data_IF_186131619463
#
_entry.id   IF_186131619463
#
_cell.length_a   1.000
_cell.length_b   1.000
_cell.length_c   1.000
_cell.angle_alpha   90.00
_cell.angle_beta   90.00
_cell.angle_gamma   90.00
#
_symmetry.space_group_name_H-M   'P 1'
#
loop_
_entity.id
_entity.type
_entity.pdbx_description
1 polymer ?
#
# COMPACT_ATOMS: atom_id res chain seq x y z
N UNK A 1 -8.01 -14.92 22.63
CA UNK A 1 -7.99 -13.17 22.69
C UNK A 1 -6.62 -13.34 21.67
N UNK A 2 -7.74 -13.33 19.86
CA UNK A 2 -6.19 -13.57 19.12
C UNK A 2 -5.25 -12.10 18.97
N UNK A 3 -4.39 -11.77 19.02
CA UNK A 3 -3.73 -10.47 19.55
C UNK A 3 -4.36 -9.28 18.54
N UNK A 4 -4.85 -8.89 18.70
CA UNK A 4 -5.15 -7.21 17.67
C UNK A 4 -3.83 -6.77 18.19
N UNK A 5 -2.98 -6.52 18.25
CA UNK A 5 -1.52 -6.30 19.08
C UNK A 5 -0.04 -6.24 18.90
N UNK A 6 -0.12 -5.90 17.00
CA UNK A 6 1.55 -5.58 16.37
C UNK A 6 1.05 -4.20 15.63
N UNK A 7 0.42 -3.56 15.68
CA UNK A 7 0.43 -2.39 14.44
C UNK A 7 0.68 -1.37 16.27
N UNK A 8 1.66 -1.05 16.82
CA UNK A 8 2.16 0.54 17.47
C UNK A 8 2.12 1.51 16.25
N UNK A 9 1.94 2.80 16.55
CA UNK A 9 2.16 3.96 15.97
C UNK A 9 2.99 3.97 14.98
N UNK A 10 4.54 3.74 15.03
CA UNK A 10 5.67 3.56 13.85
C UNK A 10 5.23 2.79 13.10
N UNK A 11 4.07 1.64 12.89
CA UNK A 11 3.98 0.16 12.00
C UNK A 11 2.94 0.59 11.48
N UNK A 12 2.46 1.71 11.36
CA UNK A 12 1.15 1.69 10.52
C UNK A 12 1.62 2.36 8.99
N UNK A 13 3.18 3.10 8.91
CA UNK A 13 3.62 3.81 7.68
C UNK A 13 3.41 2.11 6.90
N UNK A 14 4.17 0.86 6.98
CA UNK A 14 4.28 -0.19 6.45
C UNK A 14 2.86 -0.54 5.81
N UNK A 15 1.99 -0.63 6.27
CA UNK A 15 0.55 -0.97 6.50
C UNK A 15 -0.12 0.19 5.14
N UNK A 16 0.21 1.11 5.01
CA UNK A 16 -0.07 1.75 3.58
C UNK A 16 -0.07 1.36 2.68
N UNK A 17 1.52 0.84 2.28
CA UNK A 17 2.02 -0.10 0.91
C UNK A 17 0.98 -1.24 0.49
N UNK A 18 0.68 -2.09 1.76
CA UNK A 18 0.18 -3.10 1.64
C UNK A 18 -1.08 -2.81 1.01
N UNK A 19 -1.72 -1.54 1.89
CA UNK A 19 -3.09 -1.43 1.29
C UNK A 19 -2.75 -0.77 -0.24
N UNK A 20 -1.57 -0.61 -1.13
CA UNK A 20 -1.59 -0.49 -2.50
C UNK A 20 -1.69 -1.37 -3.61
N UNK A 21 -1.21 -3.03 -2.49
CA UNK A 21 -1.46 -4.10 -3.14
C UNK A 21 -2.54 -4.38 -3.55
N UNK A 22 -3.55 -4.34 -2.26
CA UNK A 22 -5.25 -4.67 -2.29
C UNK A 22 -6.14 -3.30 -3.27
N UNK A 23 -6.53 -4.41 -4.24
CA UNK A 23 -7.33 -3.31 -5.23
C UNK A 23 -8.51 -3.02 -4.68
N UNK A 24 -8.61 -2.00 -4.80
CA UNK A 24 -9.95 -1.27 -3.69
C UNK A 24 -10.92 -0.64 -5.00
N UNK A 25 -12.13 -1.22 -5.06
CA UNK A 25 -13.40 -0.99 -5.53
C UNK A 25 -13.64 0.49 -5.55
N UNK A 26 -13.43 1.49 -6.83
CA UNK A 26 -13.99 2.81 -6.33
C UNK A 26 -16.12 2.23 -6.45
N UNK A 27 -16.62 2.70 -5.40
CA UNK A 27 -18.05 2.21 -4.98
C UNK A 27 -18.63 1.38 -4.02
N UNK A 28 -19.39 1.86 -3.28
CA UNK A 28 -20.19 1.55 -2.05
C UNK A 28 -20.93 0.61 -2.90
N UNK A 29 -20.71 -0.76 -2.60
CA UNK A 29 -21.34 -2.09 -2.64
C UNK A 29 -20.61 -3.01 -2.36
N UNK A 30 -21.25 -4.03 -1.43
CA UNK A 30 -20.47 -5.18 -0.91
C UNK A 30 -19.49 -6.08 -2.07
N UNK A 31 -18.66 -5.51 -2.43
CA UNK A 31 -17.68 -6.17 -3.24
C UNK A 31 -16.08 -6.91 -2.61
N UNK A 32 -16.44 -8.36 -2.36
CA UNK A 32 -15.00 -8.88 -2.28
C UNK A 32 -13.72 -8.09 -2.89
N UNK A 33 -12.81 -8.19 -2.01
CA UNK A 33 -11.59 -7.49 -2.76
C UNK A 33 -11.16 -8.89 -4.15
N UNK A 34 -11.53 -8.68 -4.64
CA UNK A 34 -10.80 -9.86 -5.90
C UNK A 34 -9.43 -9.75 -6.16
N UNK A 35 -9.15 -10.94 -5.87
CA UNK A 35 -7.58 -10.72 -6.06
C UNK A 35 -7.11 -10.67 -4.52
N UNK A 36 -7.11 -11.24 -2.91
CA UNK A 36 -6.21 -10.78 -2.11
C UNK A 36 -4.62 -11.12 -2.42
N UNK A 37 -3.78 -10.49 -1.52
CA UNK A 37 -2.24 -10.97 -1.39
C UNK A 37 -2.25 -12.35 -0.93
N UNK A 38 -1.53 -13.20 -1.48
CA UNK A 38 -1.45 -14.11 -1.55
C UNK A 38 0.24 -14.63 -0.82
N UNK A 39 0.50 -15.62 -0.29
CA UNK A 39 2.11 -15.94 0.25
C UNK A 39 2.60 -16.23 -1.32
N UNK A 40 2.05 -16.59 -1.63
CA UNK A 40 2.91 -16.96 -3.54
C UNK A 40 3.00 -15.43 -4.26
N UNK A 41 2.25 -14.69 -4.10
CA UNK A 41 2.79 -13.69 -4.63
C UNK A 41 4.23 -12.79 -4.19
N UNK A 42 4.36 -13.11 -2.82
CA UNK A 42 5.82 -12.57 -2.00
C UNK A 42 6.76 -12.80 -2.57
N UNK A 43 7.39 -12.42 -3.79
CA UNK A 43 8.91 -12.75 -4.51
C UNK A 43 9.85 -11.70 -4.07
N UNK A 44 11.12 -11.99 -4.00
CA UNK A 44 12.37 -11.23 -4.48
C UNK A 44 12.57 -11.32 -5.75
N UNK A 45 12.66 -10.02 -6.37
CA UNK A 45 12.64 -9.32 -7.57
C UNK A 45 14.27 -8.76 -7.94
N UNK A 46 15.34 -8.66 -8.27
CA UNK A 46 16.13 -7.76 -8.81
C UNK A 46 17.18 -7.31 -7.12
N UNK A 47 16.61 -8.22 -6.19
CA UNK A 47 17.37 -7.96 -4.49
C UNK A 47 16.39 -6.97 -4.02
N UNK A 48 14.76 -6.47 -4.36
CA UNK A 48 13.70 -6.05 -3.77
C UNK A 48 12.68 -7.26 -3.37
N UNK A 49 12.24 -7.19 -2.42
CA UNK A 49 10.72 -7.86 -2.21
C UNK A 49 9.67 -7.40 -2.81
N UNK A 50 8.87 -7.78 -3.65
CA UNK A 50 7.92 -7.81 -4.01
C UNK A 50 6.57 -8.27 -4.28
N UNK A 51 5.82 -7.52 -4.63
CA UNK A 51 4.19 -8.72 -4.94
C UNK A 51 4.32 -8.61 -5.95
N UNK A 52 4.27 -9.60 -6.73
CA UNK A 52 3.84 -10.01 -8.12
C UNK A 52 2.69 -10.21 -8.44
N UNK A 53 2.43 -10.07 -9.81
CA UNK A 53 1.25 -10.30 -10.32
C UNK A 53 0.18 -10.12 -9.40
N UNK A 54 0.15 -9.09 -9.09
CA UNK A 54 -1.20 -8.16 -8.76
C UNK A 54 -2.55 -7.76 -9.79
N UNK A 55 -3.52 -8.31 -9.92
CA UNK A 55 -4.37 -8.21 -10.64
C UNK A 55 -5.30 -6.95 -10.42
N UNK A 56 -5.27 -5.80 -10.86
CA UNK A 56 -6.28 -5.12 -10.70
C UNK A 56 -7.24 -4.65 -11.32
N UNK A 57 -7.90 -3.49 -11.57
CA UNK A 57 -9.40 -3.48 -12.29
C UNK A 57 -8.71 -3.21 -14.07
N UNK A 58 -9.88 -4.12 -14.73
CA UNK A 58 -9.34 -4.25 -16.51
C UNK A 58 -8.33 -5.02 -16.73
N UNK A 59 -8.34 -5.70 -15.54
CA UNK A 59 -7.21 -7.19 -15.82
C UNK A 59 -5.80 -6.56 -15.86
N UNK A 60 -5.44 -5.65 -15.57
CA UNK A 60 -4.25 -5.15 -15.77
C UNK A 60 -3.65 -5.81 -14.50
N UNK A 61 -2.09 -6.58 -14.71
CA UNK A 61 -1.26 -6.95 -14.14
C UNK A 61 -0.06 -6.23 -13.52
N UNK A 62 0.55 -6.26 -12.46
CA UNK A 62 1.26 -5.56 -11.78
C UNK A 62 1.96 -5.18 -10.89
N UNK A 63 3.36 -5.74 -10.30
CA UNK A 63 4.16 -5.52 -9.54
C UNK A 63 4.39 -4.05 -8.43
N UNK A 64 4.31 -4.55 -7.38
CA UNK A 64 4.55 -3.97 -5.91
C UNK A 64 5.74 -4.08 -5.30
N UNK A 65 6.65 -2.97 -5.69
CA UNK A 65 7.80 -3.21 -4.53
C UNK A 65 7.32 -3.36 -2.98
N UNK A 66 8.23 -3.70 -2.45
CA UNK A 66 7.72 -4.09 -1.08
C UNK A 66 9.52 -3.75 0.03
N UNK A 67 9.76 -2.21 0.22
CA UNK A 67 11.02 -1.78 1.06
C UNK A 67 11.09 -3.63 1.99
N UNK A 68 12.07 -3.51 2.83
CA UNK A 68 12.59 -5.39 3.46
C UNK A 68 12.46 -4.67 4.98
N UNK A 69 11.76 -3.21 5.64
CA UNK A 69 10.99 -3.63 6.53
C UNK A 69 9.67 -4.46 6.65
N UNK A 70 9.25 -3.63 5.45
CA UNK A 70 7.48 -3.71 5.31
C UNK A 70 7.17 -5.52 5.38
N UNK A 71 8.45 -6.09 4.35
CA UNK A 71 7.97 -7.70 4.23
C UNK A 71 8.21 -7.95 5.67
N UNK A 72 9.65 -7.95 6.71
CA UNK A 72 9.90 -8.12 7.84
C UNK A 72 8.80 -7.78 8.92
N UNK A 73 7.77 -6.61 9.12
CA UNK A 73 6.36 -6.92 9.25
C UNK A 73 5.22 -8.01 8.81
N UNK A 74 5.20 -8.03 7.88
CA UNK A 74 4.56 -9.73 6.87
C UNK A 74 5.03 -10.50 7.32
N UNK A 75 6.05 -10.62 7.36
CA UNK A 75 7.02 -12.04 8.01
C UNK A 75 6.49 -12.31 9.51
N UNK A 76 6.80 -11.71 10.25
CA UNK A 76 6.41 -11.48 11.56
C UNK A 76 4.93 -11.55 12.01
N UNK A 77 3.85 -11.17 10.83
CA UNK A 77 2.37 -11.18 10.71
C UNK A 77 1.60 -13.32 10.74
N UNK A 78 2.71 -13.28 9.23
CA UNK A 78 2.19 -14.80 8.35
C UNK A 78 3.11 -15.90 9.62
N UNK A 79 3.98 -15.85 9.79
CA UNK A 79 4.23 -16.93 11.35
C UNK A 79 4.06 -16.80 12.75
N UNK A 80 3.28 -15.57 13.11
CA UNK A 80 2.33 -15.92 14.56
C UNK A 80 0.86 -15.71 14.15
N UNK A 81 0.38 -15.92 12.55
CA UNK A 81 -1.02 -16.28 12.02
C UNK A 81 -0.36 -17.92 11.73
N UNK A 82 0.84 -18.20 11.57
CA UNK A 82 0.84 -19.98 11.21
C UNK A 82 0.34 -19.68 9.53
N UNK A 83 0.43 -18.80 8.93
CA UNK A 83 0.25 -18.54 7.45
C UNK A 83 1.53 -18.58 6.49
N UNK A 84 1.28 -19.92 6.24
CA UNK A 84 2.34 -20.80 5.39
C UNK A 84 1.53 -21.21 4.01
N UNK A 85 0.56 -20.91 3.42
CA UNK A 85 0.23 -20.80 2.11
C UNK A 85 -1.06 -19.85 1.94
N UNK A 86 -1.37 -19.19 1.04
CA UNK A 86 -3.31 -19.01 0.64
C UNK A 86 -2.90 -17.11 0.80
N UNK A 87 -4.20 -16.80 1.56
CA UNK A 87 -4.29 -15.58 1.53
C UNK A 87 -3.62 -15.00 2.98
N UNK A 88 -3.13 -13.91 2.59
CA UNK A 88 -1.96 -13.12 4.04
C UNK A 88 -2.92 -12.66 4.82
N UNK A 89 -3.91 -12.06 4.46
CA UNK A 89 -4.83 -11.58 5.14
C UNK A 89 -6.34 -12.24 4.93
N UNK A 90 -6.35 -13.35 6.41
CA UNK A 90 -7.99 -14.12 6.46
C UNK A 90 -8.93 -13.49 7.40
N UNK A 91 -10.13 -13.66 7.26
CA UNK A 91 -11.02 -13.40 7.96
C UNK A 91 -10.61 -14.80 9.06
N UNK A 92 -10.81 -14.15 10.43
CA UNK A 92 -11.22 -14.69 11.46
C UNK A 92 -12.42 -14.63 12.47
N UNK A 93 -13.31 -15.76 13.04
CA UNK A 93 -14.53 -15.64 13.68
C UNK A 93 -13.68 -15.28 15.21
N UNK A 94 -14.68 -14.66 15.71
CA UNK A 94 -14.77 -14.49 17.67
C UNK A 94 -14.17 -15.88 17.99
N UNK A 95 -14.09 -16.93 18.07
CA UNK A 95 -14.00 -18.16 18.45
C UNK A 95 -12.65 -18.30 17.57
N UNK A 96 -11.65 -17.34 16.77
CA UNK A 96 -10.11 -17.80 16.17
C UNK A 96 -10.73 -18.75 15.54
N UNK A 97 -11.22 -19.03 14.46
CA UNK A 97 -11.72 -20.01 13.15
C UNK A 97 -11.68 -19.00 11.71
N UNK A 98 -10.42 -19.04 11.37
CA UNK A 98 -10.53 -18.98 9.62
C UNK A 98 -11.59 -19.35 8.94
N UNK A 99 -12.04 -18.37 8.16
CA UNK A 99 -12.92 -18.53 7.22
C UNK A 99 -13.19 -17.78 5.82
N UNK A 100 -13.88 -17.96 5.32
CA UNK A 100 -13.52 -17.33 3.89
C UNK A 100 -12.14 -17.16 2.91
N UNK A 101 -12.52 -16.64 1.83
CA UNK A 101 -11.21 -16.98 1.08
C UNK A 101 -10.19 -15.32 1.58
N UNK A 102 -10.73 -14.37 1.28
CA UNK A 102 -10.41 -12.79 1.13
C UNK A 102 -10.52 -11.69 2.39
N UNK A 103 -10.37 -10.49 2.97
CA UNK A 103 -11.06 -9.63 3.94
C UNK A 103 -11.70 -8.74 2.80
N UNK A 104 -12.75 -8.20 3.49
CA UNK A 104 -13.98 -7.50 2.94
C UNK A 104 -13.86 -5.95 3.57
N UNK A 105 -13.66 -5.23 2.01
CA UNK A 105 -13.11 -3.78 1.85
C UNK A 105 -14.16 -3.20 3.27
N UNK A 106 -15.40 -3.63 4.40
CA UNK A 106 -15.62 -3.24 5.40
C UNK A 106 -14.71 -3.71 6.17
N UNK A 107 -13.87 -4.56 6.57
CA UNK A 107 -13.42 -4.89 7.29
C UNK A 107 -11.79 -3.79 7.57
N UNK A 108 -10.90 -3.47 6.29
CA UNK A 108 -10.03 -2.64 6.18
C UNK A 108 -10.73 -1.07 5.94
N UNK A 109 -11.66 -0.47 5.89
CA UNK A 109 -12.62 0.55 6.63
C UNK A 109 -12.47 0.64 8.23
N UNK A 110 -13.01 -0.62 8.42
CA UNK A 110 -13.05 -0.58 10.45
C UNK A 110 -11.64 -0.75 10.92
N UNK A 111 -10.60 -0.83 10.13
CA UNK A 111 -9.49 -1.19 10.78
C UNK A 111 -8.71 0.49 10.29
N UNK A 112 -9.31 0.95 9.22
CA UNK A 112 -8.46 2.01 9.31
C UNK A 112 -8.70 3.65 9.98
N UNK A 113 -10.53 2.98 10.67
CA UNK A 113 -10.82 4.23 11.65
C UNK A 113 -10.57 3.70 12.81
N UNK A 114 -10.61 2.41 13.62
CA UNK A 114 -9.90 2.16 14.40
C UNK A 114 -8.57 2.66 14.66
N UNK A 115 -7.97 2.51 13.80
CA UNK A 115 -6.34 3.52 14.01
C UNK A 115 -6.21 4.99 13.95
N UNK A 116 -7.03 5.32 13.41
CA UNK A 116 -7.36 6.53 12.83
C UNK A 116 -8.20 7.86 14.62
N UNK A 117 -9.08 7.00 14.79
CA UNK A 117 -9.16 7.66 15.91
C UNK A 117 -7.95 7.33 16.83
N UNK A 118 -7.56 6.22 16.97
CA UNK A 118 -6.11 6.06 18.48
C UNK A 118 -4.79 7.12 17.73
N UNK A 119 -5.31 7.59 17.10
CA UNK A 119 -4.14 8.56 16.48
C UNK A 119 -4.69 10.35 16.13
N UNK A 120 -6.17 10.12 17.16
CA UNK A 120 -6.30 11.62 16.92
C UNK A 120 -6.88 11.91 15.36
N UNK A 121 -6.76 11.46 14.54
CA UNK A 121 -7.00 11.95 13.26
C UNK A 121 -8.52 11.35 12.93
N UNK A 122 -9.52 13.04 12.43
CA UNK A 122 -10.91 12.47 12.16
C UNK A 122 -11.05 12.51 10.67
N UNK A 123 -12.18 11.20 10.21
CA UNK A 123 -12.04 11.05 8.61
C UNK A 123 -11.47 10.90 7.89
N UNK A 124 -10.28 9.56 8.59
CA UNK A 124 -9.23 8.81 7.87
C UNK A 124 -9.79 7.69 6.78
N UNK A 125 -9.77 8.06 5.43
CA UNK A 125 -10.27 6.62 4.59
C UNK A 125 -9.31 5.96 4.05
N UNK A 126 -9.75 4.89 3.79
CA UNK A 126 -8.18 3.77 3.25
C UNK A 126 -7.75 4.37 1.75
N UNK A 127 -8.31 5.67 1.15
CA UNK A 127 -7.82 6.10 -0.18
C UNK A 127 -6.83 7.33 0.51
N UNK A 128 -6.89 8.30 1.93
CA UNK A 128 -6.69 9.04 2.03
C UNK A 128 -5.21 8.69 2.32
N UNK A 129 -4.77 7.42 2.68
CA UNK A 129 -3.55 5.87 2.77
C UNK A 129 -2.69 6.14 1.54
N UNK A 130 -3.59 5.60 0.76
CA UNK A 130 -3.52 5.61 -0.54
C UNK A 130 -2.50 6.77 -1.32
N UNK A 131 -3.04 8.18 -1.27
CA UNK A 131 -2.53 9.31 -1.44
C UNK A 131 -1.68 9.97 -0.57
N UNK A 132 -1.42 9.25 0.42
CA UNK A 132 -0.66 9.46 1.63
C UNK A 132 0.87 9.44 1.19
N UNK A 133 0.72 8.08 0.62
CA UNK A 133 2.29 7.03 0.61
C UNK A 133 2.61 7.62 -1.04
N UNK A 134 1.68 7.50 -1.66
CA UNK A 134 1.70 8.62 -3.03
C UNK A 134 2.93 9.82 -2.94
N UNK A 135 2.37 11.05 -2.13
CA UNK A 135 2.84 11.86 -1.80
C UNK A 135 4.22 12.10 -0.77
N UNK A 136 3.86 10.69 0.06
CA UNK A 136 5.81 10.71 0.05
C UNK A 136 6.71 9.92 -0.51
N UNK A 137 6.13 9.29 -1.23
CA UNK A 137 7.19 8.80 -2.46
C UNK A 137 7.75 9.94 -3.33
N UNK A 138 6.70 10.68 -3.58
CA UNK A 138 7.47 12.21 -4.49
C UNK A 138 8.06 12.76 -3.40
N UNK A 139 7.71 12.94 -1.82
CA UNK A 139 8.41 13.89 -1.26
C UNK A 139 10.02 13.44 -1.10
N UNK A 140 9.76 12.14 -1.25
CA UNK A 140 11.18 11.48 -1.05
C UNK A 140 12.39 11.40 -2.78
N UNK A 141 11.59 12.49 -3.43
CA UNK A 141 12.25 12.09 -4.78
C UNK A 141 11.87 10.65 -5.67
N UNK A 142 11.09 10.33 -5.79
CA UNK A 142 10.61 9.32 -7.10
C UNK A 142 9.46 10.15 -8.12
N UNK A 143 10.16 9.49 -8.93
CA UNK A 143 9.47 9.77 -9.96
C UNK A 143 8.45 10.20 -10.48
N UNK A 144 7.89 10.67 -11.07
CA UNK A 144 6.15 10.59 -11.28
C UNK A 144 5.50 9.60 -12.20
N UNK A 145 5.96 8.81 -13.15
CA UNK A 145 6.12 7.56 -13.69
C UNK A 145 6.47 6.22 -13.04
N UNK A 146 7.48 6.57 -11.86
CA UNK A 146 7.55 5.12 -11.08
C UNK A 146 6.51 4.84 -9.75
N UNK A 147 5.78 6.46 -9.45
CA UNK A 147 4.38 6.53 -8.28
C UNK A 147 3.72 5.84 -9.49
N UNK A 148 3.52 6.65 -10.87
CA UNK A 148 2.10 6.27 -11.32
C UNK A 148 2.52 4.72 -11.39
N UNK A 149 3.72 3.56 -11.87
CA UNK A 149 3.28 2.20 -12.09
C UNK A 149 2.88 1.36 -10.68
N UNK A 150 3.46 2.19 -9.45
CA UNK A 150 2.91 2.09 -8.21
C UNK A 150 1.79 2.21 -7.73
N UNK A 151 1.06 3.19 -8.46
CA UNK A 151 -0.28 3.21 -8.11
C UNK A 151 -1.06 2.50 -9.15
N UNK A 152 -0.86 1.85 -10.28
CA UNK A 152 -1.09 1.66 -11.49
C UNK A 152 -2.19 2.13 -12.06
N UNK A 153 -2.34 3.83 -12.33
CA UNK A 153 -2.47 4.39 -12.47
C UNK A 153 -2.52 4.41 -14.67
N UNK A 154 -3.19 4.86 -14.99
CA UNK A 154 -3.12 4.45 -16.27
C UNK A 154 -2.77 5.37 -17.20
N UNK A 155 -2.29 6.73 -16.66
CA UNK A 155 -1.47 7.68 -16.90
C UNK A 155 -0.80 8.78 -16.33
N UNK A 156 0.76 9.19 -16.73
CA UNK A 156 0.92 10.21 -15.78
C UNK A 156 -0.10 11.40 -15.20
N UNK A 157 -0.72 11.88 -15.98
CA UNK A 157 -1.81 13.04 -15.87
C UNK A 157 -2.66 12.73 -14.56
N UNK A 158 -3.24 11.51 -14.69
CA UNK A 158 -4.17 10.94 -13.61
C UNK A 158 -3.07 11.12 -12.23
N UNK A 159 -1.69 10.76 -12.11
CA UNK A 159 -0.90 10.79 -11.04
C UNK A 159 -0.23 12.00 -10.49
N UNK A 160 -0.46 13.15 -11.44
CA UNK A 160 0.08 14.37 -11.48
C UNK A 160 -1.35 15.09 -10.75
N UNK A 161 -2.48 14.85 -10.93
CA UNK A 161 -3.67 15.39 -10.72
C UNK A 161 -4.02 14.61 -9.31
N UNK A 162 -3.58 13.57 -9.20
CA UNK A 162 -3.54 12.33 -8.07
C UNK A 162 -3.29 13.31 -6.70
N UNK A 163 -1.56 14.01 -7.00
CA UNK A 163 -0.74 14.46 -5.96
C UNK A 163 -0.91 15.96 -6.17
N UNK A 164 -1.33 17.12 -7.11
CA UNK A 164 -1.53 18.00 -7.38
C UNK A 164 -0.41 18.76 -7.06
N UNK A 165 0.49 17.94 -7.64
CA UNK A 165 1.54 18.82 -8.57
C UNK A 165 1.81 20.41 -8.92
N UNK A 166 2.59 21.14 -8.36
CA UNK A 166 2.53 22.28 -8.80
C UNK A 166 4.09 22.83 -9.01
N UNK A 167 4.60 23.61 -9.88
CA UNK A 167 5.79 23.59 -10.02
C UNK A 167 6.25 24.04 -8.61
N UNK A 168 7.68 24.10 -8.20
CA UNK A 168 7.83 24.78 -7.23
C UNK A 168 9.16 25.59 -7.67
N UNK A 169 8.80 26.82 -7.94
CA UNK A 169 10.31 27.85 -8.20
C UNK A 169 11.75 27.90 -7.03
N UNK A 170 11.32 27.77 -6.06
CA UNK A 170 12.09 28.18 -4.61
C UNK A 170 13.33 26.81 -4.80
N UNK A 171 12.73 25.57 -5.30
CA UNK A 171 13.75 24.44 -5.62
C UNK A 171 13.64 23.97 -7.00
N UNK A 172 14.31 24.61 -7.91
CA UNK A 172 13.72 24.73 -9.16
C UNK A 172 14.75 23.16 -9.69
N UNK A 173 14.54 22.33 -10.24
CA UNK A 173 14.98 20.64 -10.82
C UNK A 173 16.65 21.33 -11.38
N UNK A 174 16.48 21.88 -11.89
CA UNK A 174 17.54 22.81 -13.53
C UNK A 174 19.00 23.32 -12.81
N UNK A 175 18.64 23.69 -11.16
CA UNK A 175 19.51 24.19 -10.59
C UNK A 175 20.60 22.98 -9.57
N UNK A 176 20.08 21.66 -9.92
CA UNK A 176 21.21 20.46 -9.93
C UNK A 176 21.42 19.69 -11.38
N UNK A 177 21.87 20.32 -12.18
CA UNK A 177 22.34 19.62 -13.49
C UNK A 177 23.61 19.37 -13.60
N UNK A 178 24.25 19.62 -12.85
CA UNK A 178 25.98 19.61 -12.76
C UNK A 178 26.77 19.89 -13.88
N UNK A 179 25.92 21.14 -14.85
CA UNK A 179 26.47 21.66 -15.85
C UNK A 179 27.26 23.29 -15.38
N UNK A 180 27.23 23.65 -14.73
CA UNK A 180 27.59 24.79 -14.19
C UNK A 180 29.12 25.34 -14.43
N UNK A 181 29.25 26.08 -15.58
CA UNK A 181 30.90 26.40 -15.80
C UNK A 181 31.43 26.26 -14.08
N UNK A 182 32.77 25.67 -14.38
CA UNK A 182 33.95 26.14 -12.70
C UNK A 182 33.53 26.99 -12.67
N UNK A 183 33.29 28.09 -11.54
CA UNK A 183 34.09 28.88 -11.06
C UNK A 183 35.59 28.88 -10.58
#
# INVERSE_FOLDING_TARGET
MVPALLLTTHRLEGFQEILHAVPFPEGSAEETIDGGVEESHLQQREGHWAIVDMRGKAGHVRTIPVPDWVYGVLNDWTTAAGINNGSLFRRVSSAGNVWGEYVTEKLVWHVVKEFAAKIGVSKLAPHDLRRSCARLCRAAGGELEQIQFLLGHVSVQTTERYLGCTQRISSAVNDRIGIEPSR
#
